data_IF_108642571579
#
_entry.id   IF_108642571579
#
_cell.length_a   1.000
_cell.length_b   1.000
_cell.length_c   1.000
_cell.angle_alpha   90.00
_cell.angle_beta   90.00
_cell.angle_gamma   90.00
#
_symmetry.space_group_name_H-M   'P 1'
#
loop_
_entity.id
_entity.type
_entity.pdbx_description
1 polymer ?
#
# COMPACT_ATOMS: atom_id res chain seq x y z
N UNK A 1 20.59 12.70 9.74
CA UNK A 1 19.65 12.86 8.82
C UNK A 1 20.05 11.93 7.60
N UNK A 2 19.02 11.57 6.82
CA UNK A 2 19.24 10.70 5.91
C UNK A 2 17.85 10.69 5.12
N UNK A 3 18.34 10.99 3.68
CA UNK A 3 16.78 10.36 2.36
C UNK A 3 17.52 9.07 2.07
N UNK A 4 15.95 8.77 1.64
CA UNK A 4 15.80 7.16 0.92
C UNK A 4 15.22 6.77 0.05
N UNK A 5 14.92 5.88 -1.03
CA UNK A 5 13.65 5.42 -1.51
C UNK A 5 13.98 4.09 -1.07
N UNK A 6 12.52 3.55 -1.22
CA UNK A 6 12.21 1.86 -1.11
C UNK A 6 10.44 1.93 -1.70
N UNK A 7 10.33 0.72 -2.17
CA UNK A 7 9.19 0.00 -2.74
C UNK A 7 8.97 -1.44 -2.28
N UNK A 8 7.84 -2.05 -2.49
CA UNK A 8 7.28 -3.08 -2.20
C UNK A 8 6.07 -3.47 -3.43
N UNK A 9 6.93 -4.50 -4.00
CA UNK A 9 6.30 -5.20 -5.00
C UNK A 9 4.50 -5.84 -4.59
N UNK A 10 3.55 -5.74 -5.38
CA UNK A 10 2.38 -6.30 -5.06
C UNK A 10 2.66 -7.74 -5.37
N UNK A 11 1.88 -8.23 -4.10
CA UNK A 11 2.11 -9.91 -4.24
C UNK A 11 1.25 -10.75 -5.03
N UNK A 12 1.63 -11.95 -5.28
CA UNK A 12 0.84 -12.60 -6.07
C UNK A 12 -0.96 -12.89 -5.55
N UNK A 13 -1.01 -12.65 -4.71
CA UNK A 13 -2.17 -12.83 -3.68
C UNK A 13 -3.32 -11.68 -4.23
N UNK A 14 -2.66 -10.36 -4.40
CA UNK A 14 -3.34 -8.89 -4.45
C UNK A 14 -3.28 -9.40 -6.49
N UNK A 15 -2.54 -9.77 -6.95
CA UNK A 15 -2.56 -9.67 -8.38
C UNK A 15 -3.57 -10.82 -9.28
N UNK A 16 -3.35 -11.92 -8.41
CA UNK A 16 -4.43 -13.20 -9.16
C UNK A 16 -5.54 -13.36 -8.43
N UNK A 17 -6.33 -12.14 -7.24
CA UNK A 17 -7.21 -12.40 -6.80
C UNK A 17 -8.29 -12.89 -7.32
N UNK A 18 -9.04 -14.45 -7.47
CA UNK A 18 -10.53 -13.87 -8.07
C UNK A 18 -11.39 -14.83 -7.10
N UNK A 19 -13.15 -14.22 -6.63
CA UNK A 19 -13.83 -14.82 -5.70
C UNK A 19 -15.25 -14.22 -6.04
N UNK A 20 -16.07 -15.70 -6.25
CA UNK A 20 -17.29 -15.17 -6.36
C UNK A 20 -17.91 -15.12 -5.19
N UNK A 21 -19.12 -14.52 -4.63
CA UNK A 21 -19.48 -14.47 -3.82
C UNK A 21 -21.17 -14.17 -4.06
N UNK A 22 -21.92 -15.13 -3.42
CA UNK A 22 -23.47 -14.78 -3.27
C UNK A 22 -23.96 -14.09 -2.54
N UNK A 23 -24.75 -12.42 -2.39
CA UNK A 23 -25.38 -12.39 -1.20
C UNK A 23 -26.90 -11.90 -1.44
N UNK A 24 -27.54 -11.93 -0.20
CA UNK A 24 -28.85 -11.31 -0.48
C UNK A 24 -29.20 -10.07 -0.25
N UNK A 25 -29.68 -9.04 -1.78
CA UNK A 25 -29.56 -7.87 -1.18
C UNK A 25 -30.81 -7.55 -1.50
N UNK A 26 -31.57 -6.78 -0.98
CA UNK A 26 -33.24 -6.49 -0.77
C UNK A 26 -33.62 -7.51 -1.45
N UNK A 27 -34.15 -8.83 -0.51
CA UNK A 27 -34.71 -10.20 -1.07
C UNK A 27 -34.21 -11.04 -2.26
N UNK A 28 -33.38 -10.59 -2.97
CA UNK A 28 -32.65 -11.37 -4.27
C UNK A 28 -31.46 -11.47 -4.03
N UNK A 29 -31.13 -12.61 -4.54
CA UNK A 29 -29.54 -13.14 -4.30
C UNK A 29 -28.55 -12.38 -5.48
N UNK A 30 -27.63 -11.70 -4.93
CA UNK A 30 -27.24 -10.92 -5.84
C UNK A 30 -25.54 -11.58 -6.17
N UNK A 31 -24.88 -11.92 -6.98
CA UNK A 31 -23.31 -12.50 -7.36
C UNK A 31 -22.74 -11.36 -7.28
N UNK A 32 -21.33 -11.38 -6.93
CA UNK A 32 -20.79 -10.41 -6.62
C UNK A 32 -19.27 -11.10 -7.02
N UNK A 33 -18.08 -10.44 -8.20
CA UNK A 33 -17.06 -11.23 -8.32
C UNK A 33 -15.86 -9.89 -8.08
N UNK A 34 -15.39 -10.34 -7.36
CA UNK A 34 -13.85 -9.90 -6.98
C UNK A 34 -12.90 -10.60 -8.14
N UNK A 35 -12.30 -9.53 -9.02
CA UNK A 35 -11.53 -10.34 -10.17
C UNK A 35 -9.77 -9.90 -10.12
N UNK A 36 -8.99 -10.53 -11.10
CA UNK A 36 -7.72 -10.01 -10.96
C UNK A 36 -8.23 -8.88 -11.79
N UNK A 37 -6.68 -8.00 -12.01
CA UNK A 37 -7.07 -6.59 -12.28
C UNK A 37 -7.08 -6.10 -13.75
N UNK A 38 -5.77 -7.35 -14.35
CA UNK A 38 -5.64 -7.52 -15.70
C UNK A 38 -6.85 -8.94 -16.30
N UNK A 39 -7.86 -8.86 -15.67
CA UNK A 39 -9.06 -9.75 -16.50
C UNK A 39 -9.45 -9.41 -17.37
N UNK A 40 -9.74 -9.74 -18.53
CA UNK A 40 -10.65 -8.83 -19.66
C UNK A 40 -11.99 -8.02 -19.18
N UNK A 41 -12.77 -8.69 -18.20
CA UNK A 41 -13.52 -7.68 -17.83
C UNK A 41 -13.67 -6.72 -16.76
N UNK A 42 -12.41 -7.14 -15.80
CA UNK A 42 -12.08 -6.07 -15.13
C UNK A 42 -11.56 -4.73 -16.03
N UNK A 43 -10.24 -4.86 -16.76
CA UNK A 43 -9.90 -4.38 -18.17
C UNK A 43 -10.67 -3.39 -18.67
N UNK A 44 -11.70 -3.92 -18.75
CA UNK A 44 -13.04 -3.25 -19.52
C UNK A 44 -13.87 -2.05 -18.49
N UNK A 45 -13.81 -2.13 -17.37
CA UNK A 45 -14.03 -1.56 -16.31
C UNK A 45 -13.22 -0.36 -15.72
N UNK A 46 -11.92 -0.54 -16.21
CA UNK A 46 -10.71 0.24 -16.04
C UNK A 46 -9.81 -0.53 -15.02
N UNK A 47 -9.64 -1.60 -15.06
CA UNK A 47 -8.58 -2.27 -14.14
C UNK A 47 -7.60 -2.04 -15.06
N UNK A 48 -6.07 -1.70 -14.15
CA UNK A 48 -4.77 -1.83 -14.33
C UNK A 48 -4.05 -2.78 -13.97
N UNK A 49 -2.90 -3.03 -14.65
CA UNK A 49 -2.19 -4.34 -13.56
C UNK A 49 -1.74 -3.09 -12.65
N UNK A 50 -1.40 -4.08 -11.42
CA UNK A 50 -0.98 -3.39 -9.88
C UNK A 50 0.74 -3.15 -10.59
N UNK A 51 0.74 -1.69 -9.45
CA UNK A 51 2.15 -1.02 -9.74
C UNK A 51 3.03 -1.17 -8.64
N UNK A 52 3.96 -1.49 -8.05
CA UNK A 52 4.44 -1.15 -6.72
C UNK A 52 4.26 0.16 -5.88
N UNK A 53 4.38 -0.35 -4.51
CA UNK A 53 3.93 0.99 -3.92
C UNK A 53 5.42 1.31 -3.62
N UNK A 54 5.44 2.56 -3.91
CA UNK A 54 7.32 3.33 -3.28
C UNK A 54 7.15 3.93 -2.10
N UNK A 55 8.32 4.60 -1.79
CA UNK A 55 8.65 5.31 -0.82
C UNK A 55 9.28 6.30 -1.22
N UNK A 56 9.39 7.52 -0.70
CA UNK A 56 10.37 8.36 -0.06
C UNK A 56 10.46 8.62 1.68
N UNK A 57 11.70 8.35 2.02
CA UNK A 57 11.86 8.87 3.19
C UNK A 57 13.08 10.13 3.39
N UNK A 58 12.67 10.97 4.41
CA UNK A 58 13.44 11.72 4.96
C UNK A 58 13.71 11.87 6.20
N UNK A 59 14.61 11.60 6.78
CA UNK A 59 14.85 11.62 8.60
C UNK A 59 15.86 12.92 8.80
N UNK A 60 15.74 13.04 9.83
CA UNK A 60 16.78 14.04 10.98
C UNK A 60 17.07 13.74 12.18
N UNK A 61 17.83 13.68 12.73
CA UNK A 61 17.76 13.48 14.29
C UNK A 61 18.78 14.49 14.34
N UNK A 62 18.96 14.34 15.84
CA UNK A 62 20.21 14.93 16.61
C UNK A 62 19.94 14.15 18.08
N UNK A 63 21.03 13.90 18.93
CA UNK A 63 21.70 13.86 19.58
C UNK A 63 22.57 14.79 20.65
N UNK A 64 22.19 15.20 21.99
CA UNK A 64 23.16 15.83 23.28
C UNK A 64 23.34 15.07 24.60
N UNK A 65 24.50 15.40 24.76
CA UNK A 65 24.88 14.71 26.13
C UNK A 65 25.81 15.66 26.80
N UNK A 66 25.54 15.49 28.20
CA UNK A 66 26.13 16.65 28.96
C UNK A 66 25.82 15.91 30.31
N UNK A 67 27.01 15.38 30.61
CA UNK A 67 27.15 14.74 32.15
C UNK A 67 26.14 13.53 32.09
N UNK A 68 25.46 13.56 33.04
CA UNK A 68 24.31 12.22 33.02
C UNK A 68 22.83 12.92 32.11
N UNK A 69 23.13 13.49 31.45
CA UNK A 69 21.87 14.15 30.58
C UNK A 69 21.95 13.94 29.33
N UNK A 70 21.25 13.11 29.20
CA UNK A 70 21.35 12.68 27.58
C UNK A 70 19.62 12.96 26.98
N UNK A 71 19.86 13.33 25.68
CA UNK A 71 18.62 13.95 24.71
C UNK A 71 19.14 13.30 23.51
N UNK A 72 17.62 13.32 23.21
CA UNK A 72 17.67 12.96 21.51
C UNK A 72 16.33 13.65 20.88
N UNK A 73 15.97 13.78 19.63
CA UNK A 73 15.01 14.30 18.56
C UNK A 73 15.37 13.78 17.67
N UNK A 74 14.39 13.39 17.16
CA UNK A 74 14.20 12.35 15.62
C UNK A 74 13.03 13.17 14.97
N UNK A 75 13.26 12.97 13.87
CA UNK A 75 11.95 13.74 13.00
C UNK A 75 12.21 12.80 11.72
N UNK A 76 10.78 12.45 11.15
CA UNK A 76 10.82 11.53 10.38
C UNK A 76 9.65 11.38 9.26
N UNK A 77 9.70 12.09 8.14
CA UNK A 77 8.58 12.18 6.92
C UNK A 77 8.89 11.28 6.45
N UNK A 78 7.24 10.45 6.06
CA UNK A 78 7.65 9.47 4.74
C UNK A 78 6.57 9.59 4.53
N UNK A 79 6.72 9.39 2.44
CA UNK A 79 5.91 9.59 1.66
C UNK A 79 5.46 8.41 0.87
N UNK A 80 4.67 7.67 0.45
CA UNK A 80 4.28 6.71 0.33
C UNK A 80 3.47 7.04 -1.25
N UNK A 81 3.43 6.28 -2.11
CA UNK A 81 2.90 6.40 -3.42
C UNK A 81 2.17 5.11 -4.24
N UNK A 82 0.99 4.66 -4.53
CA UNK A 82 0.70 3.78 -5.06
C UNK A 82 0.30 2.58 -4.38
N UNK A 83 -0.14 2.65 -2.90
CA UNK A 83 -0.59 1.90 -1.99
C UNK A 83 -1.97 1.10 -2.51
N UNK A 84 -1.93 0.17 -2.48
CA UNK A 84 -3.14 -0.89 -2.95
C UNK A 84 -4.25 -1.26 -1.63
#
# INVERSE_FOLDING_TARGET
GSISTGFRAPTVGQANVSNVQTNLSSGVLVDSALLPPTNPIAVQKGGTELQPEESESYTLGAVYQSGDLFLTIDYYNIEVTDRI
#
